data_IF_630536824872
#
_entry.id   IF_630536824872
#
_cell.length_a   1.000
_cell.length_b   1.000
_cell.length_c   1.000
_cell.angle_alpha   90.00
_cell.angle_beta   90.00
_cell.angle_gamma   90.00
#
_symmetry.space_group_name_H-M   'P 1'
#
loop_
_entity.id
_entity.type
_entity.pdbx_description
1 polymer ?
#
# COMPACT_ATOMS: atom_id res chain seq x y z
N UNK A 1 -1.34 -1.85 -22.19
CA UNK A 1 -1.94 -2.82 -21.39
C UNK A 1 -3.41 -1.98 -20.71
N UNK A 2 -4.59 -2.46 -21.48
CA UNK A 2 -5.78 -2.41 -20.18
C UNK A 2 -5.85 -3.07 -19.01
N UNK A 3 -5.15 -2.95 -18.01
CA UNK A 3 -5.14 -3.53 -17.08
C UNK A 3 -6.10 -3.84 -15.92
N UNK A 4 -7.60 -2.83 -15.83
CA UNK A 4 -8.49 -2.89 -15.56
C UNK A 4 -10.08 -2.91 -16.95
N UNK A 5 -10.67 -3.67 -16.75
CA UNK A 5 -11.77 -3.41 -17.27
C UNK A 5 -12.95 -2.98 -16.38
N UNK A 6 -14.12 -3.00 -16.42
CA UNK A 6 -15.46 -2.63 -16.00
C UNK A 6 -15.70 -4.40 -14.95
N UNK A 7 -15.49 -5.18 -15.79
CA UNK A 7 -15.75 -6.58 -14.88
C UNK A 7 -14.86 -7.03 -13.62
N UNK A 8 -13.45 -6.17 -14.08
CA UNK A 8 -12.17 -6.34 -13.21
C UNK A 8 -12.65 -5.37 -11.52
N UNK A 9 -12.95 -4.01 -12.16
CA UNK A 9 -13.23 -3.37 -11.77
C UNK A 9 -14.59 -3.31 -10.49
N UNK A 10 -15.32 -3.83 -11.17
CA UNK A 10 -16.47 -4.45 -10.18
C UNK A 10 -15.85 -5.76 -9.19
N UNK A 11 -15.26 -6.44 -9.75
CA UNK A 11 -14.78 -7.70 -8.80
C UNK A 11 -13.88 -6.95 -7.93
N UNK A 12 -13.17 -6.20 -8.33
CA UNK A 12 -12.08 -5.82 -7.10
C UNK A 12 -12.63 -5.23 -6.22
N UNK A 13 -13.98 -4.44 -6.08
CA UNK A 13 -14.52 -3.84 -5.12
C UNK A 13 -15.64 -4.37 -4.49
N UNK A 14 -15.74 -6.00 -4.87
CA UNK A 14 -16.66 -6.74 -4.28
C UNK A 14 -15.89 -7.29 -3.10
N UNK A 15 -14.42 -7.77 -3.69
CA UNK A 15 -13.31 -8.10 -2.74
C UNK A 15 -13.30 -6.76 -1.65
N UNK A 16 -12.95 -6.23 -2.01
CA UNK A 16 -12.60 -5.14 -0.82
C UNK A 16 -13.93 -4.83 -0.39
N UNK A 17 -14.80 -4.73 -0.40
CA UNK A 17 -16.68 -4.66 -0.23
C UNK A 17 -16.15 -6.42 1.54
N UNK A 18 -16.21 -6.98 0.55
CA UNK A 18 -15.80 -8.42 1.51
C UNK A 18 -14.48 -8.20 2.91
N UNK A 19 -13.83 -7.46 2.22
CA UNK A 19 -11.86 -7.21 2.94
C UNK A 19 -13.18 -6.00 4.78
N UNK A 20 -13.79 -5.14 3.95
CA UNK A 20 -14.08 -4.21 4.72
C UNK A 20 -15.62 -4.94 5.79
N UNK A 21 -16.16 -5.73 4.67
CA UNK A 21 -16.67 -6.56 6.51
C UNK A 21 -16.60 -7.41 7.47
N UNK A 22 -15.14 -7.85 6.80
CA UNK A 22 -14.84 -9.26 7.40
C UNK A 22 -13.83 -7.83 8.56
N UNK A 23 -12.84 -7.15 8.47
CA UNK A 23 -12.59 -6.32 9.31
C UNK A 23 -13.19 -5.53 10.30
N UNK A 24 -15.00 -5.19 9.62
CA UNK A 24 -15.87 -4.38 10.77
C UNK A 24 -16.37 -5.83 11.61
N UNK A 25 -16.08 -6.63 11.63
CA UNK A 25 -16.66 -7.75 11.99
C UNK A 25 -15.81 -8.75 13.18
N UNK A 26 -14.59 -7.86 13.53
CA UNK A 26 -13.44 -8.23 14.18
C UNK A 26 -13.21 -7.71 15.50
N UNK A 27 -12.95 -8.26 16.66
CA UNK A 27 -12.50 -7.64 17.54
C UNK A 27 -10.89 -7.65 17.62
N UNK A 28 -10.20 -8.50 17.06
CA UNK A 28 -8.82 -8.79 16.93
C UNK A 28 -8.06 -8.15 15.87
N UNK A 29 -8.62 -7.02 15.76
CA UNK A 29 -7.91 -5.74 14.68
C UNK A 29 -6.75 -5.27 15.59
N UNK A 30 -5.48 -4.82 14.53
CA UNK A 30 -4.39 -4.11 15.16
C UNK A 30 -4.47 -2.82 15.77
N UNK A 31 -4.38 -2.59 16.39
CA UNK A 31 -4.44 -0.75 17.54
C UNK A 31 -3.94 0.43 16.48
N UNK A 32 -5.43 0.97 16.00
CA UNK A 32 -4.87 2.14 15.13
C UNK A 32 -5.20 3.18 15.79
N UNK A 33 -4.31 4.09 15.78
CA UNK A 33 -4.77 5.42 16.66
C UNK A 33 -6.40 5.87 16.53
N UNK A 34 -6.94 6.00 17.72
CA UNK A 34 -8.50 6.74 17.64
C UNK A 34 -9.05 5.76 16.75
N UNK A 35 -9.11 4.29 16.35
CA UNK A 35 -9.62 3.40 16.11
C UNK A 35 -10.10 3.84 14.46
N UNK A 36 -8.80 4.33 13.79
CA UNK A 36 -8.54 4.96 12.30
C UNK A 36 -9.30 3.53 11.48
N UNK A 37 -8.55 2.64 11.63
CA UNK A 37 -8.21 1.49 10.95
C UNK A 37 -10.14 1.24 10.99
N UNK A 38 -11.04 0.86 11.58
CA UNK A 38 -12.43 0.14 11.88
C UNK A 38 -12.80 1.35 11.57
N UNK A 39 -13.01 2.99 11.55
CA UNK A 39 -13.66 3.77 11.16
C UNK A 39 -13.88 3.60 9.78
N UNK A 40 -12.17 3.47 8.98
CA UNK A 40 -12.22 3.88 7.66
C UNK A 40 -12.96 2.73 6.81
N UNK A 41 -12.45 1.34 7.16
CA UNK A 41 -13.42 0.22 6.77
C UNK A 41 -14.92 -0.13 7.20
N UNK A 42 -15.19 0.86 7.85
CA UNK A 42 -16.94 0.99 8.56
C UNK A 42 -17.55 1.56 7.21
N UNK A 43 -16.89 3.24 7.09
CA UNK A 43 -17.39 3.60 6.18
C UNK A 43 -17.24 3.32 4.56
N UNK A 44 -16.17 2.71 4.27
CA UNK A 44 -16.13 2.40 3.04
C UNK A 44 -16.89 1.31 2.26
N UNK A 45 -17.43 0.20 3.74
CA UNK A 45 -18.30 -0.68 3.32
C UNK A 45 -19.27 -0.09 2.97
N UNK A 46 -19.92 0.73 3.66
CA UNK A 46 -21.16 1.96 3.00
C UNK A 46 -21.06 2.43 1.75
N UNK A 47 -19.64 3.28 1.26
CA UNK A 47 -19.59 3.80 -0.12
C UNK A 47 -19.47 2.63 -0.66
N UNK A 48 -18.78 1.66 -0.74
CA UNK A 48 -19.00 0.22 -1.74
C UNK A 48 -19.85 -0.32 -1.87
N UNK A 49 -20.86 -0.44 -1.20
CA UNK A 49 -22.34 -1.07 -1.30
C UNK A 49 -22.92 -0.29 -2.01
N UNK A 50 -22.99 1.16 -1.63
CA UNK A 50 -23.54 2.40 -2.72
C UNK A 50 -23.28 2.32 -4.78
N UNK A 51 -21.92 2.36 -4.60
CA UNK A 51 -20.92 1.97 -5.50
C UNK A 51 -21.56 0.58 -6.58
N UNK A 52 -21.22 0.07 -5.82
CA UNK A 52 -21.38 -1.48 -6.72
C UNK A 52 -22.84 -1.56 -6.77
N UNK A 53 -24.12 -1.07 -6.28
CA UNK A 53 -25.60 -0.90 -6.44
C UNK A 53 -26.03 -0.15 -7.55
N UNK A 54 -24.83 1.03 -7.99
CA UNK A 54 -24.91 1.95 -8.67
C UNK A 54 -24.63 0.86 -10.08
N UNK A 55 -23.15 0.29 -10.53
CA UNK A 55 -22.65 -0.24 -11.30
C UNK A 55 -23.59 -1.45 -11.95
N UNK A 56 -24.59 -2.18 -10.96
CA UNK A 56 -25.60 -3.06 -11.27
C UNK A 56 -26.75 -2.64 -12.46
N UNK A 57 -27.12 -1.31 -12.54
CA UNK A 57 -28.38 -0.49 -12.98
C UNK A 57 -27.62 -0.32 -14.26
N UNK A 58 -28.40 -0.92 -15.36
CA UNK A 58 -27.68 -0.79 -16.70
C UNK A 58 -27.42 0.67 -17.16
N UNK A 59 -26.31 0.98 -18.21
CA UNK A 59 -26.03 2.11 -18.78
C UNK A 59 -25.41 2.76 -17.25
N UNK A 60 -25.17 2.74 -15.92
CA UNK A 60 -24.52 3.58 -15.69
C UNK A 60 -23.25 3.65 -15.45
N UNK A 61 -22.49 4.64 -15.32
CA UNK A 61 -20.85 4.74 -15.31
C UNK A 61 -20.95 5.56 -13.75
N UNK A 62 -19.97 5.33 -12.93
CA UNK A 62 -19.45 4.91 -11.63
C UNK A 62 -18.46 5.81 -11.85
N UNK A 63 -18.11 7.08 -11.25
CA UNK A 63 -17.16 8.01 -10.83
C UNK A 63 -16.76 8.27 -9.15
N UNK A 64 -15.61 7.47 -8.86
CA UNK A 64 -15.73 7.82 -7.69
C UNK A 64 -14.17 7.49 -6.89
N UNK A 65 -14.14 8.34 -5.80
CA UNK A 65 -12.62 8.24 -5.18
C UNK A 65 -12.96 8.34 -3.77
N UNK A 66 -11.65 6.53 -3.24
CA UNK A 66 -11.90 6.06 -2.21
C UNK A 66 -10.09 6.65 -1.51
N UNK A 67 -10.28 7.23 -0.70
CA UNK A 67 -9.50 8.05 -0.04
C UNK A 67 -9.19 7.75 1.50
N UNK A 68 -8.03 7.21 1.86
CA UNK A 68 -7.64 7.00 3.43
C UNK A 68 -7.08 8.21 3.25
N UNK A 69 -7.82 9.02 4.12
CA UNK A 69 -7.59 10.81 4.94
C UNK A 69 -8.32 11.18 5.71
N UNK A 70 -7.92 11.01 6.74
CA UNK A 70 -6.28 10.99 7.22
C UNK A 70 -5.79 9.71 7.23
N UNK A 71 -4.46 9.56 7.26
CA UNK A 71 -4.19 8.29 7.13
C UNK A 71 -4.11 7.43 8.17
N UNK A 72 -4.15 6.02 8.35
CA UNK A 72 -4.22 5.03 9.22
C UNK A 72 -3.14 5.26 10.17
N UNK A 73 -2.83 5.40 10.88
CA UNK A 73 -1.74 5.31 12.09
C UNK A 73 -2.12 4.26 12.97
N UNK A 74 -0.71 2.84 12.95
CA UNK A 74 -0.55 2.24 13.87
C UNK A 74 0.70 2.37 14.83
N UNK A 75 0.51 1.74 16.11
CA UNK A 75 1.75 2.03 16.90
C UNK A 75 2.41 0.91 16.48
N UNK A 76 3.54 0.96 16.33
CA UNK A 76 4.61 -0.28 16.05
C UNK A 76 6.15 -0.37 16.94
N UNK A 77 5.95 -1.23 17.86
CA UNK A 77 6.62 -1.70 18.93
C UNK A 77 8.22 -2.33 18.70
N UNK A 78 8.89 -1.04 17.99
CA UNK A 78 10.42 -1.85 17.36
C UNK A 78 10.95 -3.03 18.56
N UNK A 79 11.09 -3.95 18.25
CA UNK A 79 11.78 -5.36 19.30
C UNK A 79 12.98 -5.05 20.15
N UNK A 80 13.75 -3.70 19.57
CA UNK A 80 15.07 -4.22 19.85
C UNK A 80 15.44 -2.85 21.16
N UNK A 81 14.28 -1.82 20.88
CA UNK A 81 14.58 -0.22 21.34
C UNK A 81 13.48 -0.10 22.32
N UNK A 82 12.91 -0.48 23.23
CA UNK A 82 11.66 0.55 23.74
C UNK A 82 12.54 1.82 24.16
N UNK A 83 12.68 2.70 24.43
CA UNK A 83 12.97 4.30 24.26
C UNK A 83 12.50 5.04 23.53
N UNK A 84 12.10 4.76 22.34
CA UNK A 84 12.20 5.07 20.82
C UNK A 84 10.48 4.62 21.09
N UNK A 85 9.51 5.46 20.59
CA UNK A 85 8.34 5.15 20.11
C UNK A 85 7.86 5.71 18.21
N UNK A 86 7.54 4.18 17.72
CA UNK A 86 7.84 4.07 15.84
C UNK A 86 6.28 3.97 16.06
N UNK A 87 5.47 4.22 14.98
CA UNK A 87 4.40 4.08 14.11
C UNK A 87 4.82 3.64 12.75
N UNK A 88 3.76 3.22 12.16
CA UNK A 88 3.56 2.98 10.62
C UNK A 88 2.40 3.62 9.99
N UNK A 89 1.87 4.26 9.18
CA UNK A 89 1.20 5.56 8.79
C UNK A 89 0.49 4.14 7.42
N UNK A 90 -0.79 4.25 7.41
CA UNK A 90 -1.04 3.64 6.05
C UNK A 90 -2.22 5.11 5.29
N UNK A 91 -1.86 5.63 3.99
CA UNK A 91 -2.54 6.68 3.22
C UNK A 91 -2.57 6.14 1.97
N UNK A 92 -3.13 6.69 0.98
CA UNK A 92 -3.53 6.36 -0.77
C UNK A 92 -5.04 6.97 -1.29
N UNK A 93 -4.90 6.99 -2.62
CA UNK A 93 -5.98 7.21 -3.25
C UNK A 93 -6.28 6.01 -3.92
N UNK A 94 -7.52 5.24 -4.19
CA UNK A 94 -8.01 4.88 -5.58
C UNK A 94 -9.08 5.83 -6.36
N UNK A 95 -8.72 6.03 -7.65
CA UNK A 95 -9.41 6.45 -8.42
C UNK A 95 -10.51 5.60 -9.61
N UNK A 96 -11.28 5.65 -9.76
CA UNK A 96 -12.36 5.12 -10.42
C UNK A 96 -13.33 6.05 -11.56
N UNK A 97 -12.73 6.04 -12.69
CA UNK A 97 -13.50 7.29 -13.60
C UNK A 97 -14.18 6.11 -15.07
N UNK A 98 -15.19 6.35 -15.26
CA UNK A 98 -16.23 5.50 -16.04
C UNK A 98 -16.86 3.89 -16.07
N UNK A 99 -16.53 4.06 -14.73
CA UNK A 99 -16.30 2.29 -13.92
C UNK A 99 -14.98 1.81 -14.13
N UNK A 100 -14.10 2.38 -14.58
CA UNK A 100 -12.06 1.84 -14.60
C UNK A 100 -11.84 2.32 -13.49
N UNK A 101 -10.57 1.62 -13.04
CA UNK A 101 -9.78 1.86 -12.16
C UNK A 101 -9.06 2.85 -12.89
N UNK A 102 -8.37 4.28 -12.73
CA UNK A 102 -7.53 4.94 -13.48
C UNK A 102 -6.71 5.46 -12.77
N UNK A 103 -6.25 5.11 -11.83
CA UNK A 103 -5.50 5.35 -10.12
C UNK A 103 -5.78 4.65 -9.33
N UNK A 104 -4.28 4.19 -8.55
CA UNK A 104 -4.02 3.92 -7.72
C UNK A 104 -2.74 4.19 -6.66
N UNK A 105 -2.97 4.79 -5.86
CA UNK A 105 -1.71 5.82 -5.13
C UNK A 105 -1.41 5.31 -3.71
N UNK A 106 -0.51 4.21 -3.15
CA UNK A 106 -0.87 4.27 -1.75
C UNK A 106 0.33 4.40 -1.16
N UNK A 107 0.42 5.09 0.41
CA UNK A 107 1.82 5.07 0.70
C UNK A 107 1.75 4.34 2.09
N UNK A 108 2.97 3.72 2.84
CA UNK A 108 3.45 3.28 3.71
C UNK A 108 4.42 4.10 4.09
N UNK A 109 4.30 4.52 5.44
CA UNK A 109 5.61 5.49 6.20
C UNK A 109 5.63 5.16 7.25
N UNK A 110 6.67 4.86 7.67
CA UNK A 110 7.54 4.51 9.18
C UNK A 110 8.11 6.02 9.80
N UNK A 111 7.19 6.09 10.45
CA UNK A 111 7.88 7.29 11.18
C UNK A 111 8.19 7.14 12.79
N UNK A 112 9.23 7.74 13.43
CA UNK A 112 9.57 8.02 14.72
C UNK A 112 8.35 9.28 15.03
N UNK A 113 8.23 9.00 16.31
CA UNK A 113 7.57 10.14 17.69
C UNK A 113 8.82 10.45 18.20
N UNK A 114 9.33 12.11 17.94
CA UNK A 114 10.31 12.72 18.85
C UNK A 114 9.47 13.56 19.53
N UNK A 115 9.92 13.65 20.87
CA UNK A 115 9.56 14.23 22.19
C UNK A 115 10.31 15.21 22.44
N UNK A 116 10.39 16.26 23.38
CA UNK A 116 11.64 17.23 24.06
C UNK A 116 12.88 16.38 25.16
N UNK A 117 12.70 14.92 25.16
CA UNK A 117 13.63 14.14 26.22
C UNK A 117 14.10 13.31 24.81
N UNK A 118 14.24 13.15 23.45
CA UNK A 118 14.47 12.80 22.72
C UNK A 118 15.67 13.16 22.05
N UNK A 119 16.53 12.72 21.86
CA UNK A 119 18.07 13.11 20.94
C UNK A 119 17.69 13.58 19.60
N UNK A 120 18.49 14.59 19.66
CA UNK A 120 18.09 15.42 18.37
C UNK A 120 18.28 15.14 17.30
N UNK A 121 17.48 14.98 16.01
CA UNK A 121 17.22 14.29 14.79
C UNK A 121 18.76 15.12 14.12
N UNK A 122 19.30 14.31 13.27
CA UNK A 122 20.25 14.19 12.41
C UNK A 122 19.72 15.36 11.41
N UNK A 123 20.85 16.69 11.41
CA UNK A 123 19.93 17.69 9.97
C UNK A 123 19.70 17.31 8.66
N UNK A 124 20.78 15.92 8.73
CA UNK A 124 20.51 15.24 7.03
C UNK A 124 18.97 14.62 6.92
N UNK A 125 18.41 14.28 8.26
CA UNK A 125 17.03 13.46 8.05
C UNK A 125 16.00 14.54 7.71
N UNK A 126 15.96 15.71 8.21
CA UNK A 126 14.95 16.69 8.23
C UNK A 126 14.10 17.13 6.56
N UNK A 127 14.01 15.92 6.05
CA UNK A 127 12.81 16.02 5.30
C UNK A 127 11.79 17.50 5.56
N UNK A 128 11.17 17.56 6.81
CA UNK A 128 10.47 18.13 7.50
C UNK A 128 10.90 18.58 8.45
N UNK A 129 11.75 19.58 9.12
CA UNK A 129 11.95 20.19 10.44
C UNK A 129 10.75 20.43 11.20
N UNK A 130 10.42 19.66 12.26
CA UNK A 130 10.02 19.08 13.21
C UNK A 130 10.95 19.21 14.69
N UNK A 131 10.67 20.22 15.69
CA UNK A 131 11.46 20.08 17.10
C UNK A 131 10.88 18.83 17.88
N UNK A 132 9.64 19.00 17.84
CA UNK A 132 8.74 17.45 18.35
C UNK A 132 7.72 17.11 17.42
N UNK A 133 7.03 15.91 17.70
CA UNK A 133 6.08 15.21 16.98
C UNK A 133 6.36 14.09 16.05
N UNK A 134 5.75 13.84 14.82
CA UNK A 134 6.08 12.79 13.64
C UNK A 134 6.97 12.77 12.79
N UNK A 135 8.03 11.76 12.72
CA UNK A 135 9.17 12.24 11.62
C UNK A 135 8.80 11.17 10.73
N UNK A 136 8.81 11.39 9.59
CA UNK A 136 9.01 9.73 8.57
C UNK A 136 10.23 9.47 8.18
N UNK A 137 10.61 8.71 8.86
CA UNK A 137 11.93 7.82 8.41
C UNK A 137 12.21 7.14 7.22
N UNK A 138 11.04 6.36 7.03
CA UNK A 138 11.23 5.35 5.46
C UNK A 138 9.39 6.03 4.79
N UNK A 139 9.88 6.20 3.33
CA UNK A 139 8.20 6.52 2.89
C UNK A 139 8.28 5.48 2.01
N UNK A 140 7.34 4.58 1.67
CA UNK A 140 6.98 3.84 -0.05
C UNK A 140 6.19 4.20 -0.65
N UNK A 141 5.85 4.06 -1.85
CA UNK A 141 4.55 4.46 -2.33
C UNK A 141 4.91 3.47 -4.14
N UNK A 142 3.58 2.83 -3.34
CA UNK A 142 2.54 2.02 -4.52
C UNK A 142 1.91 2.53 -5.61
N UNK A 143 2.75 3.20 -6.82
CA UNK A 143 1.55 3.83 -7.43
C UNK A 143 0.97 2.57 -8.91
N UNK A 144 0.09 2.96 -9.10
CA UNK A 144 -0.63 2.52 -10.55
C UNK A 144 -1.23 3.51 -11.19
N UNK A 145 -0.58 3.77 -12.34
CA UNK A 145 -1.37 4.80 -13.54
C UNK A 145 -1.99 4.41 -14.20
N UNK A 146 -2.85 3.95 -14.71
CA UNK A 146 -3.62 3.48 -16.45
C UNK A 146 -3.22 4.51 -17.69
N UNK A 147 -3.12 5.75 -16.89
CA UNK A 147 -3.26 6.78 -17.90
C UNK A 147 -1.88 7.14 -18.48
N UNK A 148 -1.17 6.61 -17.80
CA UNK A 148 0.43 7.02 -18.15
C UNK A 148 0.69 5.99 -19.60
N UNK A 149 0.91 7.09 -20.58
CA UNK A 149 1.16 7.08 -22.00
C UNK A 149 2.54 6.60 -22.33
N UNK A 150 3.50 6.93 -21.21
CA UNK A 150 4.97 6.95 -21.25
C UNK A 150 5.28 5.43 -21.36
N UNK A 151 5.83 5.07 -22.32
CA UNK A 151 5.88 3.14 -22.02
C UNK A 151 7.27 2.86 -21.36
N UNK A 152 8.53 3.71 -21.39
CA UNK A 152 9.37 3.97 -20.59
C UNK A 152 9.36 3.66 -19.24
N UNK A 153 8.07 4.05 -18.23
CA UNK A 153 7.56 4.22 -17.32
C UNK A 153 6.91 3.13 -17.11
N UNK A 154 7.19 2.12 -16.00
CA UNK A 154 6.01 1.04 -15.51
C UNK A 154 4.98 1.65 -14.71
N UNK A 155 3.69 1.17 -15.91
CA UNK A 155 2.38 1.36 -15.36
C UNK A 155 2.35 1.14 -13.84
N UNK A 156 2.83 0.00 -12.88
CA UNK A 156 3.11 -0.59 -11.90
C UNK A 156 4.29 -0.22 -11.21
N UNK A 157 4.41 1.04 -9.92
CA UNK A 157 5.91 1.18 -9.26
C UNK A 157 5.99 0.81 -7.66
N UNK A 158 7.43 0.81 -7.53
CA UNK A 158 7.52 1.70 -6.25
C UNK A 158 8.94 2.07 -5.92
N UNK A 159 7.82 3.19 -5.44
CA UNK A 159 9.07 4.53 -5.01
C UNK A 159 9.81 4.64 -3.68
N UNK A 160 10.56 4.66 -2.77
CA UNK A 160 11.22 4.98 -1.59
C UNK A 160 12.07 5.80 -1.34
N UNK A 161 11.48 6.39 0.22
CA UNK A 161 12.56 7.35 0.25
C UNK A 161 12.89 6.96 2.13
N UNK A 162 13.57 8.41 2.40
CA UNK A 162 14.35 8.32 3.67
C UNK A 162 15.29 7.09 4.22
N UNK A 163 15.86 7.59 5.18
CA UNK A 163 17.09 7.70 5.82
C UNK A 163 17.69 7.32 7.17
N UNK A 164 17.82 6.42 7.27
CA UNK A 164 18.03 6.64 8.98
C UNK A 164 19.51 5.82 9.55
N UNK A 165 19.61 5.92 10.69
CA UNK A 165 21.51 4.90 11.02
C UNK A 165 20.89 4.58 12.14
N UNK A 166 21.26 2.97 12.15
CA UNK A 166 20.86 2.73 13.04
C UNK A 166 21.12 2.58 14.71
N UNK A 167 21.90 3.41 14.87
CA UNK A 167 22.82 3.89 16.32
C UNK A 167 22.18 4.89 16.89
N UNK A 168 21.63 5.92 16.00
CA UNK A 168 20.51 6.85 16.48
C UNK A 168 19.35 6.35 16.57
N UNK A 169 18.84 5.06 16.07
CA UNK A 169 17.48 4.80 16.75
C UNK A 169 17.11 3.93 17.78
N UNK A 170 19.02 3.49 18.12
CA UNK A 170 19.30 1.74 18.96
C UNK A 170 18.74 0.96 18.76
N UNK A 171 18.95 0.50 17.37
CA UNK A 171 18.60 -0.89 16.56
C UNK A 171 20.11 -1.51 16.20
N UNK A 172 20.13 -2.72 16.99
CA UNK A 172 21.33 -3.82 17.16
C UNK A 172 20.89 -4.08 15.40
N UNK A 173 21.57 -4.06 14.51
CA UNK A 173 22.27 -4.23 13.20
C UNK A 173 21.57 -5.00 12.48
N UNK A 174 19.84 -5.16 12.60
CA UNK A 174 19.00 -6.33 12.47
C UNK A 174 17.91 -5.51 11.87
N UNK A 175 18.04 -4.04 10.76
CA UNK A 175 17.00 -3.86 10.24
C UNK A 175 17.26 -5.12 8.75
N UNK A 176 15.77 -5.34 8.65
CA UNK A 176 15.24 -6.30 7.88
C UNK A 176 15.70 -5.54 6.29
N UNK A 177 16.07 -4.32 6.15
CA UNK A 177 16.12 -3.91 5.11
C UNK A 177 16.95 -3.22 4.71
N UNK A 178 18.41 -2.84 4.45
CA UNK A 178 19.67 -2.29 3.89
C UNK A 178 18.90 -1.58 2.52
N UNK A 179 17.87 -0.62 2.19
CA UNK A 179 17.81 0.06 1.24
C UNK A 179 18.81 0.76 1.45
N UNK A 180 19.04 1.40 -0.04
CA UNK A 180 19.50 2.13 -0.44
C UNK A 180 19.34 3.44 -0.23
N UNK A 181 19.82 4.42 0.07
CA UNK A 181 19.00 5.83 0.81
C UNK A 181 18.82 6.59 -0.70
N UNK A 182 17.47 7.36 -0.42
CA UNK A 182 16.87 7.95 -1.39
C UNK A 182 17.03 7.50 -3.16
N UNK A 183 16.12 6.45 -3.21
CA UNK A 183 15.34 6.63 -4.86
C UNK A 183 14.23 7.25 -4.91
N UNK A 184 14.69 8.61 -4.94
CA UNK A 184 13.92 9.63 -5.56
C UNK A 184 13.41 9.34 -7.19
N UNK A 185 14.94 8.69 -7.86
CA UNK A 185 14.75 7.96 -8.82
C UNK A 185 16.06 6.84 -8.95
N UNK A 186 15.48 5.75 -9.54
CA UNK A 186 14.66 5.17 -10.22
C UNK A 186 13.65 4.98 -9.61
N UNK A 187 12.33 4.87 -10.04
CA UNK A 187 11.01 3.99 -9.92
C UNK A 187 11.50 2.72 -10.20
N UNK A 188 11.51 2.12 -8.92
CA UNK A 188 11.50 0.35 -9.56
C UNK A 188 10.07 -0.23 -10.20
N UNK A 189 10.31 -0.85 -11.29
CA UNK A 189 9.23 -2.06 -11.38
C UNK A 189 8.64 -2.73 -10.68
N UNK A 190 7.70 -3.18 -10.21
CA UNK A 190 7.20 -3.59 -8.87
C UNK A 190 5.48 -4.22 -9.40
N UNK A 191 5.47 -5.70 -8.76
CA UNK A 191 4.37 -6.13 -9.06
C UNK A 191 2.85 -4.55 -8.25
N UNK A 192 1.40 -5.34 -9.44
CA UNK A 192 1.01 -4.35 -8.40
C UNK A 192 0.19 -5.05 -7.06
N UNK A 193 -0.16 -3.64 -6.18
CA UNK A 193 -0.04 -3.71 -4.87
C UNK A 193 -1.55 -3.31 -4.53
N UNK A 194 -2.60 -3.93 -3.91
CA UNK A 194 -4.07 -2.95 -3.45
C UNK A 194 -3.58 -2.58 -2.12
N UNK A 195 -5.15 -1.87 -1.44
CA UNK A 195 -5.10 -1.76 0.28
C UNK A 195 -5.04 -3.24 1.05
N UNK A 196 -5.48 -4.41 0.38
CA UNK A 196 -5.89 -5.40 0.72
C UNK A 196 -4.65 -6.10 0.79
N UNK A 197 -3.48 -6.42 0.15
CA UNK A 197 -2.00 -6.80 0.08
C UNK A 197 -1.15 -5.83 0.64
N UNK A 198 -1.36 -4.94 0.93
CA UNK A 198 -0.69 -3.71 1.31
C UNK A 198 -0.78 -3.87 2.87
N UNK A 199 -2.08 -4.09 3.57
CA UNK A 199 -2.17 -4.53 4.42
C UNK A 199 -1.60 -5.26 5.26
N UNK A 200 -2.18 -6.42 4.12
CA UNK A 200 -1.47 -8.00 4.81
C UNK A 200 0.09 -7.67 4.66
N UNK A 201 0.67 -7.15 3.71
CA UNK A 201 2.04 -7.10 4.04
C UNK A 201 2.63 -6.55 5.17
N UNK A 202 1.98 -4.87 5.50
CA UNK A 202 2.64 -4.66 6.87
C UNK A 202 2.39 -5.31 7.81
N UNK A 203 1.24 -6.12 8.42
CA UNK A 203 1.23 -6.95 9.60
C UNK A 203 2.18 -7.76 9.74
N UNK A 204 2.36 -8.61 8.51
CA UNK A 204 3.78 -9.39 8.75
C UNK A 204 5.37 -8.54 8.86
N UNK A 205 5.02 -7.48 8.00
CA UNK A 205 6.42 -7.08 8.05
C UNK A 205 7.02 -6.23 9.31
N UNK A 206 5.77 -5.88 9.95
CA UNK A 206 5.89 -4.74 11.39
C UNK A 206 6.04 -5.30 12.61
N UNK A 207 5.03 -6.79 12.54
CA UNK A 207 4.56 -7.90 13.34
C UNK A 207 3.67 -7.26 14.41
N UNK A 208 2.61 -6.32 13.42
CA UNK A 208 1.75 -4.94 14.51
C UNK A 208 1.03 -5.89 15.36
N UNK A 209 0.72 -5.47 16.60
CA UNK A 209 -0.05 -6.03 17.81
C UNK A 209 -1.58 -6.50 16.93
N UNK A 210 -1.72 -7.54 17.29
CA UNK A 210 -3.01 -8.05 16.49
C UNK A 210 -2.89 -8.90 15.10
N UNK A 211 -1.78 -8.78 15.02
CA UNK A 211 -1.01 -9.41 13.25
C UNK A 211 -1.71 -10.98 12.97
N UNK A 212 -2.40 -11.56 14.46
CA UNK A 212 -2.72 -12.76 14.23
C UNK A 212 -3.88 -12.97 13.78
N UNK A 213 -4.85 -12.04 12.95
CA UNK A 213 -5.75 -11.47 12.39
C UNK A 213 -5.18 -12.25 10.48
N UNK A 214 -4.26 -12.15 10.30
CA UNK A 214 -3.22 -12.28 9.15
C UNK A 214 -3.41 -14.29 9.04
N UNK A 215 -3.20 -15.08 10.13
CA UNK A 215 -3.31 -15.82 10.28
C UNK A 215 -4.90 -16.94 10.09
N UNK A 216 -5.83 -15.90 9.74
CA UNK A 216 -6.77 -16.61 10.11
C UNK A 216 -7.51 -17.12 8.24
N UNK A 217 -7.93 -18.33 8.34
CA UNK A 217 -8.62 -18.80 6.63
C UNK A 217 -9.16 -17.76 6.17
N UNK A 218 -9.92 -17.09 6.57
CA UNK A 218 -10.74 -16.11 5.92
C UNK A 218 -10.15 -14.73 5.05
N UNK A 219 -9.01 -14.47 6.81
CA UNK A 219 -8.19 -13.46 5.88
C UNK A 219 -7.68 -14.05 4.70
N UNK A 220 -7.03 -15.11 5.00
CA UNK A 220 -6.08 -15.41 3.93
C UNK A 220 -6.85 -15.68 2.30
N UNK A 221 -8.26 -15.97 2.43
CA UNK A 221 -9.24 -16.16 0.89
C UNK A 221 -9.21 -15.01 0.76
N UNK A 222 -9.58 -13.92 1.03
CA UNK A 222 -9.62 -12.79 0.63
C UNK A 222 -8.45 -12.26 0.36
N UNK A 223 -7.25 -12.18 0.83
CA UNK A 223 -6.13 -11.67 0.17
C UNK A 223 -5.59 -12.66 -0.87
N UNK A 224 -5.70 -13.84 -1.08
CA UNK A 224 -5.71 -14.67 -2.40
C UNK A 224 -6.18 -14.60 -3.55
N UNK A 225 -7.45 -13.61 -2.98
CA UNK A 225 -8.47 -13.14 -4.22
C UNK A 225 -7.93 -12.21 -4.76
N UNK A 226 -7.68 -11.11 -3.94
CA UNK A 226 -7.15 -9.53 -4.37
C UNK A 226 -5.09 -10.07 -5.22
N UNK A 227 -4.99 -10.92 -4.99
CA UNK A 227 -3.39 -11.57 -5.60
C UNK A 227 -3.63 -12.19 -6.36
N UNK A 228 -4.65 -12.90 -7.07
CA UNK A 228 -5.07 -13.53 -8.41
C UNK A 228 -5.87 -12.01 -9.24
N UNK A 229 -6.91 -11.42 -8.69
CA UNK A 229 -7.17 -10.49 -9.49
C UNK A 229 -6.13 -9.63 -10.12
N UNK A 230 -5.07 -9.08 -9.52
CA UNK A 230 -3.74 -7.77 -10.03
C UNK A 230 -2.86 -8.89 -10.43
N UNK A 231 -2.58 -9.95 -9.82
CA UNK A 231 -0.97 -10.25 -10.07
C UNK A 231 -1.05 -11.61 -10.93
N UNK A 232 -2.24 -12.39 -11.27
CA UNK A 232 -2.63 -13.24 -12.51
C UNK A 232 -2.30 -12.77 -13.86
N UNK A 233 -3.19 -11.43 -13.74
CA UNK A 233 -3.06 -10.65 -15.45
C UNK A 233 -1.72 -10.42 -15.61
N UNK A 234 -1.27 -9.63 -14.73
CA UNK A 234 0.51 -8.40 -14.71
C UNK A 234 1.18 -10.04 -15.16
N UNK A 235 1.25 -11.32 -14.62
CA UNK A 235 2.38 -12.52 -14.58
C UNK A 235 2.17 -12.96 -15.73
N UNK A 236 0.70 -13.22 -16.57
CA UNK A 236 0.40 -13.53 -18.04
C UNK A 236 0.64 -12.42 -18.71
N UNK A 237 0.68 -11.05 -18.68
CA UNK A 237 1.42 -10.21 -19.75
C UNK A 237 2.74 -10.23 -19.92
N UNK A 238 3.88 -10.64 -18.64
CA UNK A 238 5.03 -10.29 -18.32
C UNK A 238 5.24 -12.06 -19.39
N UNK A 239 4.78 -12.71 -18.91
CA UNK A 239 5.18 -14.19 -19.81
C UNK A 239 4.94 -14.02 -21.63
N UNK A 240 3.79 -13.29 -21.57
CA UNK A 240 3.57 -13.08 -23.21
C UNK A 240 4.63 -12.55 -23.48
N UNK A 241 5.02 -10.90 -22.91
CA UNK A 241 6.25 -9.99 -23.64
C UNK A 241 7.21 -11.15 -24.17
N UNK A 242 7.91 -11.79 -22.57
CA UNK A 242 8.84 -12.74 -23.16
C UNK A 242 8.40 -13.90 -24.32
N UNK A 243 7.19 -14.47 -23.84
CA UNK A 243 7.15 -16.08 -25.32
C UNK A 243 7.03 -15.06 -26.48
N UNK A 244 7.18 -13.70 -27.06
CA UNK A 244 7.26 -13.15 -27.66
C UNK A 244 8.79 -12.27 -28.25
N UNK A 245 9.54 -12.83 -27.36
CA UNK A 245 10.94 -12.20 -27.75
C UNK A 245 11.41 -12.97 -28.71
N UNK A 246 12.28 -12.76 -29.56
CA UNK A 246 12.93 -13.62 -30.49
C UNK A 246 14.32 -13.09 -30.60
N UNK A 247 15.04 -13.95 -31.45
CA UNK A 247 17.18 -13.35 -31.57
C UNK A 247 16.99 -12.19 -31.75
N UNK A 248 16.34 -12.04 -33.03
CA UNK A 248 16.44 -9.99 -33.32
C UNK A 248 15.80 -9.16 -32.65
N UNK A 249 14.63 -9.70 -31.54
CA UNK A 249 14.17 -9.11 -30.87
C UNK A 249 14.04 -9.47 -29.57
N UNK A 250 15.10 -9.11 -28.49
CA UNK A 250 14.97 -9.66 -27.32
C UNK A 250 14.67 -8.35 -26.32
N UNK A 251 13.60 -9.39 -25.56
CA UNK A 251 12.58 -8.14 -24.58
C UNK A 251 13.01 -6.77 -23.74
N UNK A 252 14.79 -7.00 -23.62
CA UNK A 252 15.48 -5.97 -22.57
C UNK A 252 15.40 -4.36 -23.69
N UNK A 253 14.88 -4.96 -25.15
CA UNK A 253 15.49 -4.00 -26.11
C UNK A 253 14.08 -3.62 -26.59
N UNK A 254 12.46 -3.94 -26.08
CA UNK A 254 11.68 -3.72 -26.54
C UNK A 254 11.11 -2.42 -25.72
N UNK A 255 11.00 -1.82 -26.20
CA UNK A 255 10.75 -0.03 -26.21
C UNK A 255 8.79 -0.24 -25.88
#
# INVERSE_FOLDING_TARGET
MEVSDKAFTKEYLNNLLEFSKFITYRSELPPSRENQLYTFFSNLKGELTSTLKQMKRQNSQVDCKISISPNIIFRYDNPVGKDRKFHVSIGGILKIENSLIVEQSLCVNLILEHTSNSENIPNEWKMYPAKEGFHILRKFHFDFDSKNDDDSKPKFHLQYGGSFKEKYLKIDGNIHYKLYSQLDTPRLPQQPYDIIILLDFMLREFELEGCEIAKESRWNEIVIKSEKLWLKPYYENLLTRLNCSTRISPLHRIQ
#
